data_IF_547981949935
#
_entry.id   IF_547981949935
#
_cell.length_a   1.000
_cell.length_b   1.000
_cell.length_c   1.000
_cell.angle_alpha   90.00
_cell.angle_beta   90.00
_cell.angle_gamma   90.00
#
_symmetry.space_group_name_H-M   'P 1'
#
loop_
_entity.id
_entity.type
_entity.pdbx_description
1 polymer ?
#
# COMPACT_ATOMS: atom_id res chain seq x y z
N UNK A 1 8.17 28.77 -7.40
CA UNK A 1 8.06 27.88 -6.32
C UNK A 1 8.67 28.09 -4.71
N UNK A 2 8.42 28.47 -3.61
CA UNK A 2 8.82 28.30 -2.68
C UNK A 2 9.47 26.60 -1.80
N UNK A 3 10.45 26.59 -1.21
CA UNK A 3 10.88 25.29 -0.63
C UNK A 3 9.76 24.64 0.41
N UNK A 4 8.88 25.97 1.28
CA UNK A 4 7.93 25.83 2.00
C UNK A 4 6.71 25.49 0.95
N UNK A 5 6.36 25.20 0.15
CA UNK A 5 5.40 24.63 -1.04
C UNK A 5 6.08 23.41 -1.22
N UNK A 6 6.74 22.71 -1.94
CA UNK A 6 7.32 21.56 -1.91
C UNK A 6 7.32 21.07 -0.68
N UNK A 7 7.52 21.31 0.58
CA UNK A 7 7.58 20.45 1.89
C UNK A 7 5.79 20.19 2.29
N UNK A 8 5.19 21.31 1.91
CA UNK A 8 3.19 21.00 2.11
C UNK A 8 2.72 19.61 1.68
N UNK A 9 3.09 19.26 0.10
CA UNK A 9 2.21 17.79 -0.16
C UNK A 9 3.09 16.55 -0.10
N UNK A 10 4.32 16.39 -0.16
CA UNK A 10 4.93 15.29 0.32
C UNK A 10 4.08 14.51 1.09
N UNK A 11 4.28 13.46 1.32
CA UNK A 11 3.49 12.45 2.44
C UNK A 11 1.97 12.58 2.56
N UNK A 12 1.70 12.93 1.77
CA UNK A 12 0.03 13.43 1.53
C UNK A 12 -0.57 12.63 0.26
N UNK A 13 -2.36 12.50 0.97
CA UNK A 13 -3.19 11.64 -0.18
C UNK A 13 -4.22 12.82 -0.31
N UNK A 14 -3.90 12.98 -1.43
CA UNK A 14 -5.57 14.70 -1.71
C UNK A 14 -6.51 13.45 -2.79
N UNK A 15 -7.50 13.41 -1.83
CA UNK A 15 -9.03 13.51 -2.21
C UNK A 15 -9.46 14.15 -3.58
N UNK A 16 -10.03 13.76 -4.72
CA UNK A 16 -10.64 14.63 -5.17
C UNK A 16 -11.95 13.71 -6.50
N UNK A 17 -12.49 14.96 -6.81
CA UNK A 17 -13.86 14.04 -7.51
C UNK A 17 -14.48 14.88 -8.70
N UNK A 18 -14.38 14.03 -9.82
CA UNK A 18 -14.98 14.99 -11.58
C UNK A 18 -16.38 14.53 -11.00
N UNK A 19 -16.88 15.64 -10.89
CA UNK A 19 -18.75 15.46 -10.89
C UNK A 19 -19.60 15.19 -12.25
N UNK A 20 -18.87 15.57 -13.30
CA UNK A 20 -19.25 15.35 -14.80
C UNK A 20 -19.35 13.58 -15.26
N UNK A 21 -18.73 13.36 -14.59
CA UNK A 21 -18.09 11.73 -14.83
C UNK A 21 -18.22 10.31 -14.25
N UNK A 22 -19.21 10.77 -12.84
CA UNK A 22 -19.40 10.32 -12.01
C UNK A 22 -18.06 9.18 -11.26
N UNK A 23 -16.57 10.11 -11.47
CA UNK A 23 -15.60 9.73 -10.76
C UNK A 23 -15.24 10.16 -9.75
N UNK A 24 -14.43 9.48 -8.88
CA UNK A 24 -13.62 9.82 -7.70
C UNK A 24 -12.31 9.16 -7.77
N UNK A 25 -11.25 10.37 -7.19
CA UNK A 25 -9.83 10.17 -7.47
C UNK A 25 -9.04 9.96 -6.20
N UNK A 26 -7.54 10.17 -5.81
CA UNK A 26 -6.58 10.79 -5.29
C UNK A 26 -5.72 10.72 -5.76
N UNK A 27 -4.98 11.35 -5.38
CA UNK A 27 -3.19 11.57 -5.75
C UNK A 27 -2.55 11.41 -4.45
N UNK A 28 -1.71 10.41 -4.51
CA UNK A 28 -0.44 10.40 -3.21
C UNK A 28 0.83 10.76 -3.65
N UNK A 29 1.52 11.28 -2.83
CA UNK A 29 2.70 11.56 -3.05
C UNK A 29 3.35 10.87 -1.50
N UNK A 30 4.35 10.08 -1.46
CA UNK A 30 5.10 9.20 -0.51
C UNK A 30 6.63 9.76 -0.71
N UNK A 31 7.40 10.16 0.58
CA UNK A 31 8.70 11.12 0.43
C UNK A 31 9.83 10.26 1.72
N UNK A 32 9.42 11.41 2.56
CA UNK A 32 9.78 11.01 3.74
C UNK A 32 9.56 9.54 4.56
N UNK A 33 8.41 9.25 4.42
CA UNK A 33 7.21 8.07 5.06
C UNK A 33 8.32 6.81 4.18
N UNK A 34 8.34 7.03 2.72
CA UNK A 34 9.20 5.76 1.99
C UNK A 34 10.45 5.46 2.58
N UNK A 35 11.15 7.01 2.26
CA UNK A 35 12.57 6.39 2.72
C UNK A 35 12.73 5.89 4.63
N UNK A 36 11.91 6.24 5.02
CA UNK A 36 11.62 5.75 6.73
C UNK A 36 11.09 4.25 6.54
N UNK A 37 10.44 3.65 5.32
CA UNK A 37 9.84 2.05 4.79
C UNK A 37 11.36 1.47 4.79
N UNK A 38 11.92 2.37 3.87
CA UNK A 38 12.62 1.56 2.81
C UNK A 38 14.43 1.58 3.85
N UNK A 39 14.50 2.08 4.87
CA UNK A 39 15.60 2.58 5.83
C UNK A 39 15.83 1.23 6.69
N UNK A 40 14.94 0.70 7.08
CA UNK A 40 14.23 -0.49 7.97
C UNK A 40 14.99 -1.79 7.56
N UNK A 41 15.37 -1.91 5.94
CA UNK A 41 16.48 -3.09 5.70
C UNK A 41 16.99 -2.95 4.45
N UNK A 42 18.35 -3.54 4.33
CA UNK A 42 19.29 -3.28 3.49
C UNK A 42 18.58 -4.34 1.78
N UNK A 43 17.18 -3.37 1.44
CA UNK A 43 16.46 -4.28 -0.02
C UNK A 43 17.63 -3.99 -1.15
N UNK A 44 17.67 -4.95 -2.02
CA UNK A 44 18.34 -4.89 -3.66
C UNK A 44 16.89 -3.38 -4.32
N UNK A 45 17.59 -3.42 -5.19
CA UNK A 45 16.76 -1.81 -5.83
C UNK A 45 15.71 -2.84 -6.69
N UNK A 46 15.60 -3.75 -6.70
CA UNK A 46 13.97 -4.74 -6.98
C UNK A 46 13.21 -4.68 -6.15
N UNK A 47 13.72 -5.12 -4.81
CA UNK A 47 12.64 -5.17 -3.92
C UNK A 47 12.60 -3.94 -3.26
N UNK A 48 13.12 -2.55 -3.28
CA UNK A 48 12.89 -1.36 -2.89
C UNK A 48 11.48 -0.86 -3.66
N UNK A 49 11.45 -1.35 -5.16
CA UNK A 49 10.62 -0.88 -6.04
C UNK A 49 9.54 -1.79 -5.43
N UNK A 50 9.06 -2.90 -5.32
CA UNK A 50 8.17 -3.45 -4.81
C UNK A 50 7.43 -3.08 -3.68
N UNK A 51 8.59 -2.84 -2.51
CA UNK A 51 8.15 -2.15 -1.36
C UNK A 51 7.56 -1.20 -1.87
N UNK A 52 7.95 -0.20 -2.58
CA UNK A 52 7.75 1.64 -2.89
C UNK A 52 6.62 1.64 -3.53
N UNK A 53 6.11 0.61 -4.91
CA UNK A 53 5.06 0.01 -5.08
C UNK A 53 3.46 0.11 -4.44
N UNK A 54 3.82 -1.48 -3.51
CA UNK A 54 2.93 -1.62 -2.75
C UNK A 54 2.52 -0.63 -1.47
N UNK A 55 3.86 0.26 -1.10
CA UNK A 55 3.50 1.54 -0.16
C UNK A 55 2.52 2.71 -0.65
N UNK A 56 2.63 3.09 -1.31
CA UNK A 56 2.19 3.67 -2.66
C UNK A 56 0.65 2.95 -2.58
N UNK A 57 0.50 2.18 -3.10
CA UNK A 57 -1.39 1.51 -3.63
C UNK A 57 -1.79 1.46 -2.15
N UNK A 58 -1.13 1.27 -0.89
CA UNK A 58 -1.30 1.22 0.67
C UNK A 58 -2.29 2.59 0.85
N UNK A 59 -1.20 3.22 0.44
CA UNK A 59 -1.82 5.27 0.74
C UNK A 59 -2.83 5.49 0.32
N UNK A 60 -2.81 4.93 -1.36
CA UNK A 60 -4.11 5.54 -2.21
C UNK A 60 -5.37 4.63 -1.77
N UNK A 61 -5.10 3.67 -1.55
CA UNK A 61 -6.40 2.85 -1.45
C UNK A 61 -7.00 3.12 0.44
N UNK A 62 -5.72 2.86 1.43
CA UNK A 62 -5.87 3.05 2.69
C UNK A 62 -6.70 4.53 3.02
N UNK A 63 -6.48 5.42 2.28
CA UNK A 63 -7.05 6.48 2.65
C UNK A 63 -8.61 7.15 2.61
N UNK A 64 -9.85 6.28 2.20
CA UNK A 64 -11.23 6.08 2.45
C UNK A 64 -11.53 4.80 4.01
N UNK A 65 -10.21 4.49 4.91
CA UNK A 65 -10.38 3.71 6.01
C UNK A 65 -10.89 4.87 6.78
N UNK A 66 -11.72 4.29 7.54
CA UNK A 66 -12.20 4.80 9.22
C UNK A 66 -11.64 5.56 10.08
N UNK A 67 -11.68 6.00 10.89
CA UNK A 67 -10.95 6.45 12.21
C UNK A 67 -10.94 5.04 12.46
N UNK A 68 -9.12 4.56 12.85
CA UNK A 68 -8.83 3.39 13.50
C UNK A 68 -8.73 2.57 12.98
N UNK A 69 -9.61 1.93 12.23
CA UNK A 69 -9.27 0.94 11.13
C UNK A 69 -8.08 0.47 10.56
N UNK A 70 -7.44 -0.29 10.25
CA UNK A 70 -6.58 -1.06 9.85
C UNK A 70 -6.43 -1.59 8.44
N UNK A 71 -5.91 -1.20 7.48
CA UNK A 71 -6.36 -1.97 5.64
C UNK A 71 -4.91 -2.41 5.71
N UNK A 72 -4.90 -4.25 5.26
CA UNK A 72 -3.26 -4.38 4.96
C UNK A 72 -3.52 -4.81 3.47
N UNK A 73 -2.31 -4.71 2.64
CA UNK A 73 -1.98 -5.42 1.64
C UNK A 73 -1.36 -6.37 1.52
N UNK A 74 -1.13 -7.63 1.25
CA UNK A 74 -0.43 -8.52 1.31
C UNK A 74 0.17 -9.15 0.13
N UNK A 75 1.26 -9.05 -0.43
CA UNK A 75 1.49 -9.84 -1.81
C UNK A 75 2.09 -11.48 -1.20
N UNK A 76 1.63 -12.51 -1.80
CA UNK A 76 2.55 -13.68 -1.11
C UNK A 76 2.69 -14.57 -2.76
N UNK A 77 4.14 -15.12 -3.04
CA UNK A 77 4.33 -15.71 -3.99
C UNK A 77 5.00 -17.06 -3.83
N UNK A 78 5.61 -17.55 -4.55
CA UNK A 78 6.36 -19.14 -5.13
C UNK A 78 7.61 -18.24 -5.55
N UNK A 79 7.83 -17.31 -5.64
CA UNK A 79 9.34 -16.54 -6.49
C UNK A 79 10.12 -16.32 -5.00
N UNK A 80 11.38 -16.09 -6.07
CA UNK A 80 12.89 -15.23 -4.64
C UNK A 80 11.74 -14.21 -3.74
N UNK A 81 10.54 -13.19 -4.48
CA UNK A 81 10.33 -12.54 -3.88
C UNK A 81 8.78 -12.72 -2.86
N UNK A 82 9.35 -13.68 -2.16
CA UNK A 82 7.97 -14.22 -0.96
C UNK A 82 7.04 -13.66 -0.54
N UNK A 83 7.19 -12.47 -0.12
CA UNK A 83 6.30 -11.82 0.48
C UNK A 83 6.24 -10.08 0.66
N UNK A 84 5.59 -9.59 0.54
CA UNK A 84 5.59 -8.41 0.33
C UNK A 84 4.15 -8.05 1.46
N UNK A 85 4.04 -7.26 2.56
CA UNK A 85 3.28 -6.70 3.30
C UNK A 85 2.98 -5.04 3.49
N UNK A 86 1.87 -4.87 3.83
CA UNK A 86 1.89 -3.22 3.48
C UNK A 86 0.62 -3.33 4.33
N UNK A 87 0.71 -1.96 5.87
CA UNK A 87 -0.30 -1.91 6.63
C UNK A 87 -0.33 0.19 6.32
N UNK A 88 -2.07 0.42 6.01
CA UNK A 88 -2.07 1.48 6.77
C UNK A 88 -2.99 1.41 7.77
N UNK A 89 -3.29 2.13 8.74
CA UNK A 89 -3.70 2.54 9.88
C UNK A 89 -4.35 3.68 9.77
N UNK A 90 -5.60 4.22 9.70
CA UNK A 90 -6.74 5.34 9.88
C UNK A 90 -6.06 6.32 10.87
N UNK A 91 -6.77 7.41 10.86
CA UNK A 91 -6.41 8.21 11.98
C UNK A 91 -6.81 7.89 13.03
N UNK A 92 -6.38 8.25 14.19
CA UNK A 92 -6.63 8.04 15.57
C UNK A 92 -7.75 8.99 15.86
N UNK A 93 -8.05 9.81 15.32
CA UNK A 93 -9.09 11.13 15.34
C UNK A 93 -8.96 12.39 14.21
N UNK A 94 -9.36 13.17 14.29
CA UNK A 94 -9.38 14.18 13.36
C UNK A 94 -8.32 14.88 12.50
N UNK A 95 -7.96 14.70 11.63
CA UNK A 95 -6.56 16.08 11.56
C UNK A 95 -5.25 15.36 11.39
N UNK A 96 -5.23 14.39 12.29
CA UNK A 96 -4.21 13.38 13.05
C UNK A 96 -3.67 12.76 11.42
N UNK A 97 -2.22 12.69 11.34
CA UNK A 97 -1.74 11.89 10.33
C UNK A 97 -2.09 9.90 10.02
N UNK A 98 -2.22 9.32 9.01
CA UNK A 98 -2.32 7.86 8.72
C UNK A 98 -1.22 7.34 9.10
N UNK A 99 -1.28 6.11 9.43
CA UNK A 99 0.23 5.56 9.52
C UNK A 99 0.49 4.40 8.23
N UNK A 100 1.63 4.28 7.74
CA UNK A 100 1.97 3.47 6.37
C UNK A 100 3.33 2.54 7.15
N UNK A 101 3.63 1.58 7.09
CA UNK A 101 4.46 0.59 7.56
C UNK A 101 4.81 -0.48 5.96
N UNK A 102 5.67 -1.20 5.68
CA UNK A 102 5.84 -2.00 4.80
C UNK A 102 6.93 -2.82 5.52
N UNK A 103 7.07 -4.08 4.67
CA UNK A 103 8.02 -4.71 4.58
C UNK A 103 7.87 -5.88 3.51
N UNK A 104 9.18 -6.29 2.83
CA UNK A 104 9.37 -7.30 2.37
C UNK A 104 10.05 -8.98 2.98
N UNK A 105 9.84 -10.04 2.57
CA UNK A 105 10.98 -11.10 2.68
C UNK A 105 11.32 -12.16 1.19
N UNK A 106 12.49 -11.94 0.92
CA UNK A 106 12.98 -12.67 0.29
C UNK A 106 13.66 -13.56 -0.11
N UNK A 107 14.58 -14.55 -1.11
CA UNK A 107 15.50 -15.32 -0.54
C UNK A 107 16.63 -14.43 -1.69
N UNK A 108 17.74 -13.57 -0.64
CA UNK A 108 19.04 -13.49 -1.85
C UNK A 108 19.63 -14.29 -2.75
N UNK A 109 19.66 -15.61 -2.44
CA UNK A 109 20.36 -16.46 -3.02
C UNK A 109 19.88 -17.14 -4.72
N UNK A 110 18.64 -16.45 -4.48
CA UNK A 110 17.79 -17.05 -5.65
C UNK A 110 17.43 -15.97 -6.67
N UNK A 111 17.49 -14.60 -6.16
CA UNK A 111 17.17 -13.59 -6.61
C UNK A 111 18.31 -13.07 -8.21
N UNK A 112 16.64 -12.66 -9.22
CA UNK A 112 17.62 -12.80 -10.42
C UNK A 112 17.54 -11.16 -10.49
N UNK A 113 18.74 -10.34 -10.22
CA UNK A 113 19.28 -8.83 -10.60
C UNK A 113 18.82 -8.47 -11.83
N UNK A 114 19.28 -9.38 -12.72
CA UNK A 114 18.73 -8.88 -14.30
C UNK A 114 16.91 -9.19 -14.67
N UNK A 115 16.06 -9.82 -14.53
CA UNK A 115 14.80 -10.03 -14.67
C UNK A 115 14.05 -9.18 -13.62
N UNK A 116 12.75 -8.38 -14.57
CA UNK A 116 11.66 -8.31 -13.65
C UNK A 116 10.82 -7.56 -12.54
N UNK A 117 10.94 -7.42 -11.59
CA UNK A 117 10.90 -6.86 -10.38
C UNK A 117 9.85 -8.07 -10.01
N UNK A 118 8.74 -7.81 -10.97
CA UNK A 118 6.96 -8.36 -10.85
C UNK A 118 7.18 -10.11 -10.78
N UNK A 119 8.26 -9.85 -12.17
CA UNK A 119 8.59 -11.18 -12.36
C UNK A 119 9.28 -12.74 -11.09
N UNK A 120 10.24 -11.86 -10.10
CA UNK A 120 10.35 -12.36 -9.24
C UNK A 120 9.44 -12.92 -7.97
N UNK A 121 7.91 -12.48 -8.36
CA UNK A 121 7.34 -12.69 -7.05
C UNK A 121 6.57 -14.16 -7.25
N UNK A 122 6.40 -14.29 -8.46
CA UNK A 122 6.34 -15.65 -8.91
C UNK A 122 4.73 -16.22 -9.10
N UNK A 123 3.95 -17.42 -8.84
CA UNK A 123 2.94 -17.24 -8.48
C UNK A 123 2.23 -17.37 -7.06
N UNK A 124 1.01 -17.20 -6.86
CA UNK A 124 0.40 -17.06 -5.35
C UNK A 124 -0.57 -15.85 -5.46
N UNK A 125 -0.76 -15.00 -4.58
CA UNK A 125 -2.23 -14.15 -4.50
C UNK A 125 -2.04 -12.78 -3.87
N UNK A 126 -2.34 -11.74 -4.49
CA UNK A 126 -2.45 -10.78 -3.52
C UNK A 126 -4.01 -10.61 -3.02
N UNK A 127 -3.74 -9.99 -1.55
CA UNK A 127 -4.85 -9.79 -0.66
C UNK A 127 -4.70 -8.41 0.04
N UNK A 128 -5.99 -8.60 0.32
CA UNK A 128 -6.56 -7.28 1.10
C UNK A 128 -7.34 -7.43 2.42
N UNK A 129 -6.61 -7.01 3.33
CA UNK A 129 -7.40 -7.61 4.14
C UNK A 129 -8.18 -6.02 5.06
N UNK A 130 -8.75 -5.36 5.94
CA UNK A 130 -9.21 -4.71 6.59
C UNK A 130 -10.09 -5.12 7.93
N UNK A 131 -9.23 -4.71 8.51
CA UNK A 131 -9.64 -4.96 10.45
C UNK A 131 -10.60 -4.00 10.64
N UNK A 132 -12.00 -3.75 11.30
CA UNK A 132 -12.75 -3.10 11.94
C UNK A 132 -12.58 -2.64 13.25
N UNK A 133 -11.85 -3.01 13.95
CA UNK A 133 -11.28 -3.11 15.65
C UNK A 133 -12.18 -4.60 16.09
N UNK A 134 -11.88 -4.02 17.33
CA UNK A 134 -12.80 -5.58 18.23
C UNK A 134 -14.26 -5.51 18.27
N UNK A 135 -14.35 -7.03 18.23
CA UNK A 135 -15.80 -7.29 17.89
C UNK A 135 -16.31 -7.84 16.43
N UNK A 136 -15.32 -7.00 15.37
CA UNK A 136 -15.37 -7.64 13.99
C UNK A 136 -14.89 -8.18 13.36
N UNK A 137 -15.56 -9.35 12.66
CA UNK A 137 -14.63 -10.31 12.04
C UNK A 137 -13.59 -9.54 10.53
N UNK A 138 -12.85 -9.62 10.74
CA UNK A 138 -11.88 -8.76 9.63
C UNK A 138 -11.45 -9.50 7.89
N UNK A 139 -12.46 -8.15 6.94
CA UNK A 139 -12.73 -8.93 5.49
C UNK A 139 -11.70 -9.06 5.42
N UNK A 140 -11.81 -9.74 4.60
CA UNK A 140 -10.68 -10.27 3.08
C UNK A 140 -10.80 -10.63 1.88
N UNK A 141 -10.37 -9.83 1.20
CA UNK A 141 -10.03 -10.61 -0.29
C UNK A 141 -8.99 -11.14 -0.77
N UNK A 142 -8.90 -11.68 -1.96
CA UNK A 142 -7.98 -12.66 -2.20
C UNK A 142 -8.25 -12.40 -4.04
N UNK A 143 -7.20 -12.25 -4.53
CA UNK A 143 -7.58 -12.26 -6.37
C UNK A 143 -6.01 -13.05 -6.58
N UNK A 144 -5.53 -13.52 -7.45
CA UNK A 144 -4.07 -14.26 -8.16
C UNK A 144 -3.34 -13.11 -8.67
N UNK A 145 -1.81 -13.63 -8.31
CA UNK A 145 -0.74 -12.26 -9.30
C UNK A 145 -1.54 -12.52 -10.32
N UNK A 146 -1.66 -11.34 -11.53
CA UNK A 146 -1.79 -11.27 -12.77
C UNK A 146 -2.18 -9.98 -12.97
N UNK A 147 -1.22 -9.61 -14.31
CA UNK A 147 -1.44 -8.34 -15.44
C UNK A 147 -0.28 -7.60 -15.20
N UNK A 148 0.75 -8.53 -14.80
CA UNK A 148 2.25 -7.28 -14.70
C UNK A 148 2.55 -6.63 -13.69
N UNK A 149 1.89 -6.66 -12.92
CA UNK A 149 2.13 -5.40 -11.80
C UNK A 149 1.46 -5.17 -10.64
N UNK A 150 1.93 -4.71 -9.57
CA UNK A 150 0.89 -5.15 -8.02
C UNK A 150 -0.31 -4.13 -8.47
N UNK A 151 -0.29 -3.17 -9.02
CA UNK A 151 -1.23 -2.09 -9.85
C UNK A 151 -2.36 -2.72 -10.54
N UNK A 152 -1.93 -3.56 -11.19
CA UNK A 152 -3.04 -4.67 -11.63
C UNK A 152 -3.07 -6.06 -10.80
N UNK A 153 -2.76 -6.44 -10.23
CA UNK A 153 -3.32 -7.07 -9.30
C UNK A 153 -4.45 -6.35 -8.38
N UNK A 154 -4.21 -5.32 -8.37
CA UNK A 154 -5.06 -4.37 -7.10
C UNK A 154 -6.40 -3.89 -7.86
N UNK A 155 -6.33 -3.19 -9.69
CA UNK A 155 -7.47 -3.32 -10.28
C UNK A 155 -8.39 -4.35 -10.62
N UNK A 156 -7.36 -5.23 -10.99
CA UNK A 156 -8.25 -6.90 -10.58
C UNK A 156 -9.38 -7.70 -9.57
N UNK A 157 -8.68 -6.94 -8.40
CA UNK A 157 -9.45 -6.92 -6.92
C UNK A 157 -10.46 -6.26 -7.04
N UNK A 158 -10.60 -4.82 -7.23
CA UNK A 158 -11.42 -3.71 -7.32
C UNK A 158 -12.62 -4.13 -8.42
N UNK A 159 -12.25 -4.79 -9.49
CA UNK A 159 -13.17 -5.30 -10.76
C UNK A 159 -13.96 -6.57 -10.27
N UNK A 160 -13.15 -7.60 -9.67
CA UNK A 160 -13.92 -8.73 -9.30
C UNK A 160 -14.73 -8.48 -7.66
N UNK A 161 -13.97 -7.93 -7.08
CA UNK A 161 -14.34 -8.20 -5.41
C UNK A 161 -15.23 -7.53 -4.67
N UNK A 162 -14.54 -5.61 -5.13
CA UNK A 162 -15.73 -4.63 -4.95
C UNK A 162 -16.97 -4.02 -6.09
N UNK A 163 -16.37 -5.01 -7.70
CA UNK A 163 -17.30 -4.49 -7.94
C UNK A 163 -17.08 -3.06 -8.60
N UNK A 164 -16.35 -2.36 -8.67
CA UNK A 164 -15.77 -0.78 -8.77
C UNK A 164 -14.79 -0.78 -9.73
N UNK A 165 -14.63 -0.41 -10.86
CA UNK A 165 -13.99 0.34 -12.22
C UNK A 165 -12.81 1.00 -11.20
N UNK A 166 -11.71 0.43 -11.14
CA UNK A 166 -10.35 1.29 -10.70
C UNK A 166 -9.51 1.01 -11.51
N UNK A 167 -9.05 2.65 -11.94
CA UNK A 167 -7.58 2.15 -11.91
C UNK A 167 -6.58 2.88 -11.52
N UNK A 168 -5.31 2.87 -11.44
CA UNK A 168 -3.37 3.48 -11.18
C UNK A 168 -2.72 4.09 -12.18
N UNK A 169 -2.34 5.19 -12.37
CA UNK A 169 -1.11 5.66 -12.92
C UNK A 169 -0.13 5.45 -11.73
N UNK A 170 0.55 5.04 -11.20
CA UNK A 170 2.21 5.32 -10.21
C UNK A 170 3.65 4.91 -11.03
N UNK A 171 3.79 5.84 -10.39
CA UNK A 171 5.61 5.76 -10.66
C UNK A 171 6.47 5.87 -9.20
N UNK A 172 7.59 5.37 -9.07
CA UNK A 172 8.41 5.43 -8.01
C UNK A 172 10.15 5.45 -8.61
N UNK A 173 10.89 6.35 -7.87
CA UNK A 173 12.15 5.92 -8.27
C UNK A 173 13.30 7.31 -7.02
N UNK A 174 13.87 7.18 -7.33
CA UNK A 174 15.36 7.95 -6.73
C UNK A 174 15.19 8.88 -7.15
N UNK A 175 15.43 10.15 -6.30
CA UNK A 175 15.45 11.84 -7.03
C UNK A 175 16.73 12.64 -6.44
N UNK A 176 16.96 13.57 -7.12
CA UNK A 176 18.18 14.33 -6.21
C UNK A 176 18.13 15.43 -6.90
N UNK A 177 18.08 16.77 -6.43
CA UNK A 177 18.33 17.75 -6.65
C UNK A 177 19.33 18.35 -6.24
N UNK A 178 20.31 19.43 -6.95
CA UNK A 178 21.63 19.95 -6.94
C UNK A 178 21.92 20.50 -5.37
N UNK A 179 22.42 19.88 -4.84
CA UNK A 179 22.91 20.21 -3.48
C UNK A 179 21.88 19.50 -2.54
N UNK A 180 21.33 18.31 -3.04
CA UNK A 180 20.65 17.70 -2.18
C UNK A 180 21.21 16.12 -1.67
N UNK A 181 20.96 15.44 -0.65
CA UNK A 181 20.93 13.58 -1.10
C UNK A 181 20.55 13.03 -2.18
N UNK A 182 20.04 11.95 -2.20
CA UNK A 182 19.72 10.98 -3.29
C UNK A 182 18.60 10.85 -1.79
N UNK A 183 17.02 10.76 -2.28
CA UNK A 183 15.70 10.65 -1.81
C UNK A 183 15.16 9.32 -2.40
N UNK A 184 14.19 8.79 -1.65
CA UNK A 184 13.53 7.76 -2.72
C UNK A 184 11.75 8.64 -2.71
N UNK A 185 11.34 8.84 -3.45
CA UNK A 185 10.05 9.17 -4.14
C UNK A 185 8.99 8.26 -4.60
N UNK A 186 7.69 8.10 -4.39
CA UNK A 186 6.71 7.73 -4.87
C UNK A 186 5.34 8.41 -5.05
N UNK A 187 4.91 8.12 -6.42
CA UNK A 187 3.72 9.43 -6.95
C UNK A 187 2.85 8.90 -7.32
N UNK A 188 1.41 8.86 -7.33
CA UNK A 188 0.19 7.96 -8.21
C UNK A 188 -0.79 8.54 -8.05
N UNK A 189 -2.14 8.60 -8.99
CA UNK A 189 -3.62 9.01 -9.26
C UNK A 189 -4.12 7.72 -8.74
N UNK A 190 -5.09 7.31 -8.59
CA UNK A 190 -6.50 6.35 -8.36
C UNK A 190 -7.42 6.93 -8.81
N UNK A 191 -7.85 6.23 -9.75
CA UNK A 191 -9.51 6.88 -10.04
C UNK A 191 -10.18 5.32 -9.54
N UNK A 192 -11.69 6.00 -9.33
CA UNK A 192 -12.81 4.94 -9.43
C UNK A 192 -14.22 5.15 -9.83
N UNK A 193 -14.61 4.76 -10.69
CA UNK A 193 -16.03 5.03 -10.99
C UNK A 193 -16.95 4.64 -9.16
N UNK A 194 -17.77 5.79 -9.32
CA UNK A 194 -18.99 6.31 -8.05
C UNK A 194 -20.40 5.58 -9.04
N UNK A 195 -20.99 4.31 -8.31
CA UNK A 195 -21.72 3.61 -9.03
C UNK A 195 -23.33 4.62 -8.53
N UNK A 196 -23.95 5.13 -9.55
CA UNK A 196 -25.15 5.13 -9.11
C UNK A 196 -26.19 4.24 -8.24
N UNK A 197 -27.13 4.89 -7.16
CA UNK A 197 -27.97 4.60 -6.80
C UNK A 197 -28.66 3.38 -7.14
N UNK A 198 -28.43 2.36 -7.81
CA UNK A 198 -28.75 1.28 -8.57
C UNK A 198 -28.23 0.31 -9.07
N UNK A 199 -28.17 -1.31 -8.11
CA UNK A 199 -27.06 -2.61 -8.44
C UNK A 199 -27.87 -3.28 -9.60
N UNK A 200 -27.65 -2.47 -9.94
CA UNK A 200 -28.01 -3.50 -11.96
C UNK A 200 -27.67 -3.07 -13.29
N UNK A 201 -26.17 -3.59 -13.11
CA UNK A 201 -26.04 -4.51 -14.37
C UNK A 201 -24.55 -4.59 -14.30
N UNK A 202 -24.56 -6.08 -14.11
CA UNK A 202 -23.21 -7.07 -14.68
C UNK A 202 -24.19 -8.28 -15.87
N UNK A 203 -23.60 -7.93 -17.02
CA UNK A 203 -22.72 -8.51 -17.92
C UNK A 203 -22.42 -10.17 -17.60
N UNK A 204 -22.91 -11.01 -17.55
CA UNK A 204 -21.83 -12.43 -17.30
C UNK A 204 -20.95 -12.64 -18.61
N UNK A 205 -19.71 -12.29 -18.07
CA UNK A 205 -18.27 -12.36 -18.66
C UNK A 205 -17.52 -11.77 -19.21
N UNK A 206 -16.04 -11.61 -18.45
CA UNK A 206 -15.18 -10.90 -17.98
C UNK A 206 -14.02 -10.56 -19.64
N UNK A 207 -13.80 -9.41 -20.59
CA UNK A 207 -13.16 -9.61 -21.47
C UNK A 207 -11.58 -9.65 -21.34
N UNK A 208 -11.16 -9.94 -19.92
CA UNK A 208 -9.66 -10.25 -19.94
C UNK A 208 -9.11 -11.08 -20.29
N UNK A 209 -7.86 -11.54 -20.44
CA UNK A 209 -7.22 -12.69 -20.47
C UNK A 209 -7.75 -13.88 -19.37
N UNK A 210 -7.45 -15.05 -19.80
CA UNK A 210 -8.36 -16.11 -18.89
C UNK A 210 -9.96 -15.74 -18.66
N UNK A 211 -10.55 -14.68 -19.22
CA UNK A 211 -11.87 -14.30 -18.41
C UNK A 211 -12.24 -13.81 -17.71
N UNK A 212 -10.87 -12.88 -17.24
CA UNK A 212 -10.80 -11.87 -15.89
C UNK A 212 -11.51 -10.71 -16.34
N UNK A 213 -12.50 -10.50 -15.46
CA UNK A 213 -13.02 -9.01 -15.19
C UNK A 213 -12.30 -8.24 -15.61
N UNK A 214 -12.81 -7.18 -16.10
CA UNK A 214 -12.13 -5.79 -16.95
C UNK A 214 -13.00 -5.03 -15.83
N UNK A 215 -12.50 -3.47 -15.96
CA UNK A 215 -13.08 -2.12 -15.17
C UNK A 215 -14.49 -1.97 -16.29
N UNK A 216 -14.45 -1.74 -17.55
CA UNK A 216 -15.24 -1.45 -18.49
C UNK A 216 -16.54 -2.74 -18.41
N UNK A 217 -16.29 -3.66 -18.28
CA UNK A 217 -17.35 -5.07 -18.11
C UNK A 217 -18.30 -4.68 -16.99
N UNK A 218 -18.08 -3.11 -16.23
CA UNK A 218 -19.44 -2.99 -15.01
C UNK A 218 -19.87 -1.56 -14.93
N UNK A 219 -19.93 -0.96 -16.81
CA UNK A 219 -20.04 -0.01 -16.63
C UNK A 219 -21.06 0.08 -17.96
N UNK A 220 -22.34 0.55 -18.22
CA UNK A 220 -23.06 0.98 -19.38
C UNK A 220 -22.29 2.14 -20.43
N UNK A 221 -23.02 2.16 -21.33
CA UNK A 221 -22.44 2.61 -22.63
C UNK A 221 -21.39 4.04 -22.52
N UNK A 222 -22.77 4.92 -21.30
CA UNK A 222 -22.42 6.35 -21.03
C UNK A 222 -21.51 6.54 -20.49
N UNK A 223 -21.11 5.50 -19.38
CA UNK A 223 -20.35 5.42 -17.77
C UNK A 223 -19.14 5.08 -18.60
N UNK A 224 -19.35 4.29 -19.43
CA UNK A 224 -17.99 3.36 -20.29
C UNK A 224 -17.00 4.56 -20.70
N UNK A 225 -17.76 5.16 -21.73
CA UNK A 225 -17.19 6.44 -22.43
C UNK A 225 -16.64 7.43 -21.52
N UNK A 226 -16.85 7.86 -20.39
CA UNK A 226 -16.74 8.69 -19.72
C UNK A 226 -15.42 7.88 -18.44
N UNK A 227 -15.37 6.79 -18.10
CA UNK A 227 -14.06 5.83 -17.90
C UNK A 227 -12.83 6.07 -18.51
N UNK A 228 -13.55 5.76 -20.11
CA UNK A 228 -12.26 5.55 -21.04
C UNK A 228 -11.45 6.98 -21.34
N UNK A 229 -12.56 8.30 -21.33
CA UNK A 229 -12.02 9.38 -21.62
C UNK A 229 -11.38 9.91 -20.28
N UNK A 230 -11.42 9.34 -19.35
CA UNK A 230 -10.92 9.61 -17.77
C UNK A 230 -9.06 9.05 -18.12
N UNK A 231 -9.30 7.71 -18.06
CA UNK A 231 -8.19 6.65 -18.11
C UNK A 231 -7.44 7.09 -19.69
N UNK A 232 -7.88 7.72 -20.37
CA UNK A 232 -7.24 8.11 -21.83
C UNK A 232 -6.14 9.37 -21.31
N UNK A 233 -7.00 10.46 -20.81
CA UNK A 233 -6.22 11.61 -19.91
C UNK A 233 -5.41 11.15 -18.86
N UNK A 234 -5.49 10.17 -18.13
CA UNK A 234 -5.13 9.66 -17.14
C UNK A 234 -3.28 9.56 -17.56
N UNK A 235 -3.63 8.30 -18.53
CA UNK A 235 -2.09 7.74 -19.16
C UNK A 235 -1.17 8.87 -19.98
N UNK A 236 -2.17 10.18 -19.87
CA UNK A 236 -0.88 11.35 -20.42
C UNK A 236 -0.01 11.95 -19.28
N UNK A 237 -0.57 11.20 -18.18
CA UNK A 237 0.63 11.78 -17.05
C UNK A 237 2.24 11.03 -17.20
N UNK A 238 2.81 12.30 -16.97
CA UNK A 238 4.58 12.04 -17.02
C UNK A 238 4.69 11.74 -15.53
N UNK A 239 5.73 10.59 -15.73
CA UNK A 239 6.29 10.34 -14.03
C UNK A 239 7.45 11.70 -13.66
N UNK A 240 7.59 13.29 -14.37
CA UNK A 240 8.31 13.60 -13.11
C UNK A 240 7.10 14.52 -12.99
N UNK A 241 5.91 14.46 -13.78
CA UNK A 241 4.86 14.90 -13.08
C UNK A 241 4.11 14.44 -11.90
N UNK A 242 4.29 13.06 -11.69
CA UNK A 242 3.88 12.20 -10.86
C UNK A 242 4.93 12.55 -9.38
N UNK A 243 6.46 12.60 -9.34
CA UNK A 243 7.11 12.41 -8.47
C UNK A 243 8.09 13.13 -8.48
N UNK A 244 8.32 14.24 -9.61
CA UNK A 244 9.01 15.44 -9.93
C UNK A 244 8.77 16.60 -8.75
N UNK A 245 9.62 17.48 -8.47
CA UNK A 245 9.58 18.51 -7.37
C UNK A 245 8.84 19.59 -8.04
N UNK A 246 8.02 19.92 -9.13
CA UNK A 246 7.94 20.84 -9.87
C UNK A 246 6.34 21.05 -10.16
N UNK A 247 5.77 20.10 -9.85
CA UNK A 247 3.65 19.60 -10.36
C UNK A 247 3.37 20.01 -8.64
N UNK A 248 2.88 20.64 -8.07
CA UNK A 248 1.63 20.23 -7.37
C UNK A 248 1.09 18.77 -7.84
N UNK A 249 0.12 18.67 -6.70
CA UNK A 249 -1.38 17.69 -7.25
C UNK A 249 -2.26 18.52 -7.44
N UNK A 250 -2.41 19.23 -6.96
CA UNK A 250 -3.88 20.46 -7.70
C UNK A 250 -3.71 20.70 -8.80
N UNK A 251 -2.56 21.26 -9.21
CA UNK A 251 -1.99 21.52 -10.58
C UNK A 251 -1.56 20.40 -11.35
N UNK A 252 -1.70 19.03 -10.68
CA UNK A 252 -1.25 17.92 -11.92
C UNK A 252 -3.19 17.60 -12.11
N UNK A 253 -3.81 17.76 -11.17
CA UNK A 253 -5.67 17.87 -11.27
C UNK A 253 -5.86 18.42 -12.41
N UNK A 254 -5.71 19.33 -12.36
CA UNK A 254 -6.08 20.96 -13.45
C UNK A 254 -5.49 20.42 -15.10
N UNK A 255 -4.09 19.94 -14.60
CA UNK A 255 -3.48 19.43 -16.32
C UNK A 255 -4.08 18.42 -16.92
N UNK A 256 -4.66 17.44 -15.93
CA UNK A 256 -5.68 16.19 -16.64
C UNK A 256 -7.09 16.50 -16.81
N UNK A 257 -7.40 17.12 -16.12
CA UNK A 257 -8.86 16.98 -15.52
C UNK A 257 -9.47 18.76 -16.21
N UNK A 258 -8.70 19.26 -16.65
CA UNK A 258 -9.67 20.69 -16.27
C UNK A 258 -10.97 21.06 -17.08
N UNK A 259 -11.49 20.15 -17.85
CA UNK A 259 -12.67 20.25 -18.60
C UNK A 259 -13.75 19.47 -17.75
N UNK A 260 -13.33 19.01 -16.75
CA UNK A 260 -14.26 18.50 -15.76
C UNK A 260 -14.26 19.01 -14.56
N UNK A 261 -13.62 20.05 -14.30
CA UNK A 261 -13.24 20.86 -13.17
C UNK A 261 -13.13 20.69 -11.49
N UNK A 262 -12.23 19.74 -11.38
CA UNK A 262 -11.77 18.83 -10.37
C UNK A 262 -12.41 19.66 -9.17
N UNK A 263 -12.73 18.85 -8.69
CA UNK A 263 -13.45 19.07 -6.69
C UNK A 263 -12.38 18.40 -5.59
N UNK A 264 -11.19 19.26 -5.13
CA UNK A 264 -10.27 19.04 -4.45
C UNK A 264 -10.97 19.03 -2.56
N UNK A 265 -10.76 17.74 -2.15
CA UNK A 265 -11.10 17.89 -0.63
C UNK A 265 -9.89 18.39 0.23
N UNK A 266 -9.98 18.07 2.11
CA UNK A 266 -8.36 18.17 2.46
C UNK A 266 -7.70 17.04 2.05
N UNK A 267 -6.63 17.64 2.17
CA UNK A 267 -5.21 16.49 1.98
C UNK A 267 -4.90 15.33 3.21
N UNK A 268 -5.11 14.09 3.35
CA UNK A 268 -4.96 13.40 4.50
C UNK A 268 -3.53 12.99 4.69
N UNK A 269 -2.43 13.44 5.47
CA UNK A 269 -1.22 13.05 5.57
C UNK A 269 -0.81 12.02 6.00
N UNK A 270 0.07 11.34 5.56
CA UNK A 270 0.65 9.92 6.03
C UNK A 270 1.99 9.84 6.60
N UNK A 271 2.54 9.53 7.99
CA UNK A 271 3.27 9.37 8.12
C UNK A 271 4.09 7.58 8.52
N UNK A 272 5.55 7.53 8.64
CA UNK A 272 5.52 5.96 9.06
C UNK A 272 4.70 6.01 10.89
N UNK A 273 4.54 4.46 10.58
CA UNK A 273 4.13 4.49 11.76
C UNK A 273 4.36 2.49 11.74
N UNK A 274 4.52 2.38 13.01
CA UNK A 274 4.55 0.70 13.66
C UNK A 274 3.77 0.38 14.90
N UNK A 275 2.92 -0.75 14.81
CA UNK A 275 2.39 -0.91 16.45
C UNK A 275 2.87 -2.20 17.52
N UNK A 276 4.44 -2.05 16.71
CA UNK A 276 5.24 -3.01 17.92
C UNK A 276 5.38 -2.74 18.82
N UNK A 277 5.25 -3.84 20.16
CA UNK A 277 5.75 -3.22 21.45
C UNK A 277 5.95 -4.93 21.90
N UNK A 278 6.51 -4.95 23.48
CA UNK A 278 7.04 -6.04 24.08
C UNK A 278 5.92 -6.39 23.96
N UNK A 279 4.80 -6.18 24.93
CA UNK A 279 3.84 -6.60 25.32
C UNK A 279 3.45 -7.33 23.86
N UNK A 280 3.32 -6.88 22.64
CA UNK A 280 2.86 -7.31 21.99
C UNK A 280 3.71 -8.44 21.32
N UNK A 281 4.91 -8.64 21.57
CA UNK A 281 5.44 -10.22 21.30
C UNK A 281 5.34 -11.15 22.55
N UNK A 282 5.71 -10.70 23.25
CA UNK A 282 5.26 -11.23 24.73
C UNK A 282 3.50 -12.10 24.62
N UNK A 283 2.89 -11.41 23.85
CA UNK A 283 1.22 -11.84 23.77
C UNK A 283 1.28 -12.74 22.42
N UNK A 284 2.50 -12.60 21.19
CA UNK A 284 2.59 -13.56 20.75
C UNK A 284 3.11 -15.04 20.85
N UNK A 285 4.56 -14.66 21.89
CA UNK A 285 4.96 -15.98 22.34
C UNK A 285 4.01 -16.48 23.70
N UNK A 286 3.24 -16.34 24.17
CA UNK A 286 2.91 -16.73 25.27
C UNK A 286 1.87 -18.13 24.65
N UNK A 287 1.91 -18.83 23.67
CA UNK A 287 1.65 -20.08 23.13
C UNK A 287 2.12 -20.67 23.24
N UNK A 288 3.76 -20.72 23.23
CA UNK A 288 4.43 -21.72 23.34
C UNK A 288 5.13 -22.47 24.52
N UNK A 289 5.54 -23.37 24.82
CA UNK A 289 5.89 -23.93 26.04
C UNK A 289 7.59 -23.60 26.44
N UNK A 290 7.37 -23.59 27.55
CA UNK A 290 8.95 -23.13 28.30
C UNK A 290 10.01 -23.76 27.55
N UNK A 291 9.73 -25.35 26.89
CA UNK A 291 10.67 -26.32 26.40
C UNK A 291 10.69 -25.66 24.75
N UNK A 292 9.44 -24.87 24.04
CA UNK A 292 10.02 -24.61 22.40
C UNK A 292 10.68 -23.36 22.86
N UNK A 293 10.42 -22.52 24.10
CA UNK A 293 10.71 -21.05 24.09
C UNK A 293 12.42 -21.80 24.48
N UNK A 294 12.76 -22.54 25.17
CA UNK A 294 14.52 -22.84 25.37
C UNK A 294 15.30 -23.24 24.20
N UNK A 295 14.24 -23.71 22.74
CA UNK A 295 14.81 -24.13 21.66
C UNK A 295 14.99 -23.16 20.43
N UNK A 296 14.53 -21.40 21.17
CA UNK A 296 14.51 -20.33 20.46
C UNK A 296 15.09 -19.64 21.51
N UNK A 297 15.73 -19.92 22.46
CA UNK A 297 16.90 -19.48 23.30
C UNK A 297 18.64 -19.70 22.38
N UNK A 298 19.34 -18.17 21.86
CA UNK A 298 20.29 -18.06 21.77
C UNK A 298 21.29 -18.71 22.78
N UNK A 299 22.82 -18.74 22.25
CA UNK A 299 23.69 -19.05 22.92
C UNK A 299 24.09 -18.11 23.77
N UNK A 300 23.93 -16.90 24.38
CA UNK A 300 23.89 -16.10 24.91
C UNK A 300 22.80 -15.76 26.10
N UNK A 301 21.92 -17.37 25.95
CA UNK A 301 20.96 -17.28 27.24
C UNK A 301 19.73 -16.81 27.04
N UNK A 302 19.44 -15.77 25.74
CA UNK A 302 18.35 -14.68 25.91
C UNK A 302 17.07 -14.69 24.97
N UNK A 303 16.27 -14.89 24.61
CA UNK A 303 15.19 -14.90 23.50
C UNK A 303 15.60 -13.55 22.40
N UNK A 304 15.44 -13.51 21.40
CA UNK A 304 15.65 -12.32 20.50
C UNK A 304 14.13 -12.34 19.52
N UNK A 305 13.81 -10.75 19.27
CA UNK A 305 12.81 -10.84 18.28
C UNK A 305 12.65 -9.81 17.74
N UNK A 306 12.94 -9.60 16.89
CA UNK A 306 13.05 -8.37 15.57
C UNK A 306 11.82 -8.21 14.76
N UNK A 307 11.33 -6.90 14.69
CA UNK A 307 9.81 -6.34 13.91
C UNK A 307 10.62 -6.17 12.40
N UNK A 308 9.73 -7.18 11.71
CA UNK A 308 10.32 -7.07 10.50
C UNK A 308 9.64 -5.59 9.72
N UNK A 309 8.93 -4.95 10.17
CA UNK A 309 8.27 -3.43 9.78
C UNK A 309 9.22 -2.47 10.26
N UNK A 310 9.99 -2.18 11.40
CA UNK A 310 10.27 -1.21 12.16
C UNK A 310 11.73 -1.73 12.27
N UNK A 311 12.34 -2.84 11.81
CA UNK A 311 13.76 -3.46 12.99
C UNK A 311 13.63 -3.19 14.48
N UNK A 312 12.74 -3.04 14.82
CA UNK A 312 12.82 -3.16 16.37
C UNK A 312 13.72 -4.42 17.04
N UNK A 313 14.51 -4.31 17.67
CA UNK A 313 15.60 -5.74 18.15
C UNK A 313 14.65 -5.51 20.23
N UNK A 314 13.40 -6.87 20.11
CA UNK A 314 13.37 -7.17 21.36
C UNK A 314 14.56 -8.41 22.00
N UNK A 315 14.58 -8.03 23.17
CA UNK A 315 15.21 -8.90 24.16
C UNK A 315 15.05 -9.67 25.47
N UNK A 316 14.68 -10.79 25.86
CA UNK A 316 14.07 -11.88 26.51
C UNK A 316 14.56 -12.56 27.01
N UNK A 317 14.50 -12.27 28.60
CA UNK A 317 14.88 -13.39 29.58
C UNK A 317 13.76 -14.92 29.33
N UNK A 318 14.39 -15.83 28.71
CA UNK A 318 13.48 -16.87 28.27
C UNK A 318 12.59 -17.68 29.70
N UNK A 319 12.69 -17.26 30.90
CA UNK A 319 11.72 -17.60 31.91
C UNK A 319 10.55 -16.63 31.89
N UNK A 320 10.52 -15.42 31.21
CA UNK A 320 9.34 -14.54 31.35
C UNK A 320 8.69 -14.97 29.96
N UNK A 321 8.45 -16.08 29.42
CA UNK A 321 8.28 -15.81 28.53
C UNK A 321 7.29 -17.46 27.90
N UNK A 322 6.40 -17.29 27.08
CA UNK A 322 5.54 -18.47 26.94
C UNK A 322 4.16 -19.12 28.36
N UNK A 323 3.54 -20.15 28.25
CA UNK A 323 2.07 -20.05 29.15
C UNK A 323 2.78 -20.19 30.26
N UNK A 324 4.12 -20.69 31.16
CA UNK A 324 4.69 -20.91 32.00
C UNK A 324 5.21 -19.75 32.62
N UNK A 325 5.34 -19.30 31.56
CA UNK A 325 6.02 -17.70 32.24
C UNK A 325 6.10 -17.22 33.94
N UNK A 326 7.08 -17.20 34.82
CA UNK A 326 7.29 -16.36 35.27
C UNK A 326 6.99 -15.15 36.21
N UNK A 327 5.35 -14.68 36.13
CA UNK A 327 5.33 -13.38 36.34
C UNK A 327 5.94 -12.63 37.16
N UNK A 328 7.16 -11.53 36.35
CA UNK A 328 8.61 -11.44 37.90
C UNK A 328 7.68 -10.04 38.23
N UNK A 329 6.49 -9.66 38.96
CA UNK A 329 6.21 -8.91 39.64
C UNK A 329 6.54 -9.56 40.94
N UNK A 330 7.56 -8.70 41.49
CA UNK A 330 8.57 -8.42 42.38
C UNK A 330 9.83 -7.01 42.72
#
# INVERSE_FOLDING_TARGET
MSLGTQIAWDDTVLPFQLDASDIRGRVARLDGVLEQVLSQHDYPPMIEGLVAEMSLLTALIGQTMKLRWKLSLQVRGSGPARLIATDYYGPTDDGQPARVRAYASYDAETLDHTADPFGQIGNGYFAILIDQGEGTAPYQGITPIAGGSLSACAETYFAQSEQIPTRFALTHGQSQLPGEDVHWRAGGVMLQHMPKASPFVASEGGSGEEGVLQAQDLLDDDEGENWTRANALLDTVEEIELIGPTVAPTDLLVRLFHEEQPRVYDAQSVKFGCTCSEAGVRQSLSIYSAKDIATMTTDQGTVTADCQFCGAHYVFAPETLGFEAKDGSA
#
